data_IF_170898611413
#
_entry.id   IF_170898611413
#
_cell.length_a   1.000
_cell.length_b   1.000
_cell.length_c   1.000
_cell.angle_alpha   90.00
_cell.angle_beta   90.00
_cell.angle_gamma   90.00
#
_symmetry.space_group_name_H-M   'P 1'
#
loop_
_entity.id
_entity.type
_entity.pdbx_description
1 polymer ?
#
# COMPACT_ATOMS: atom_id res chain seq x y z
N UNK A 1 17.71 15.12 -4.51
CA UNK A 1 15.97 15.20 -4.33
C UNK A 1 16.11 14.18 -3.16
N UNK A 2 15.41 15.07 -1.82
CA UNK A 2 15.30 14.04 -0.69
C UNK A 2 14.01 12.95 -0.77
N UNK A 3 14.41 11.58 -0.23
CA UNK A 3 13.68 10.58 -0.60
C UNK A 3 12.26 10.98 -0.41
N UNK A 4 11.71 11.91 0.70
CA UNK A 4 10.77 11.76 1.44
C UNK A 4 9.56 12.53 0.17
N UNK A 5 10.34 13.56 -0.69
CA UNK A 5 9.33 13.85 -2.26
C UNK A 5 9.00 12.60 -3.00
N UNK A 6 9.88 12.12 -3.35
CA UNK A 6 9.58 10.85 -4.22
C UNK A 6 8.39 10.04 -3.79
N UNK A 7 8.23 9.62 -2.65
CA UNK A 7 7.13 8.94 -1.87
C UNK A 7 5.77 9.71 -1.73
N UNK A 8 6.24 10.64 -1.75
CA UNK A 8 5.06 12.03 -1.68
C UNK A 8 3.92 11.94 -3.37
N UNK A 9 5.20 11.92 -4.12
CA UNK A 9 4.85 12.26 -5.95
C UNK A 9 3.94 10.21 -5.91
N UNK A 10 4.40 9.30 -5.27
CA UNK A 10 4.10 7.88 -5.90
C UNK A 10 2.40 7.88 -5.10
N UNK A 11 1.73 8.61 -4.02
CA UNK A 11 0.47 8.55 -3.28
C UNK A 11 -0.19 8.92 -4.38
N UNK A 12 -0.99 7.68 -5.11
CA UNK A 12 -2.31 7.54 -5.54
C UNK A 12 -1.76 7.31 -7.08
N UNK A 13 -0.35 7.12 -7.15
CA UNK A 13 0.05 6.30 -8.51
C UNK A 13 -0.41 4.85 -8.96
N UNK A 14 -0.62 4.29 -9.87
CA UNK A 14 -0.29 2.77 -10.16
C UNK A 14 0.66 2.31 -10.45
N UNK A 15 0.87 0.76 -9.74
CA UNK A 15 2.27 -0.25 -9.78
C UNK A 15 1.71 -0.85 -10.63
N UNK A 16 3.36 -1.27 -11.34
CA UNK A 16 3.22 -2.40 -12.40
C UNK A 16 2.84 -3.90 -11.24
N UNK A 17 2.02 -4.51 -11.14
CA UNK A 17 0.82 -5.57 -10.64
C UNK A 17 2.01 -6.51 -10.48
N UNK A 18 2.37 -7.35 -11.84
CA UNK A 18 3.19 -7.94 -12.72
C UNK A 18 4.82 -8.25 -11.55
N UNK A 19 4.94 -7.10 -11.11
CA UNK A 19 6.63 -6.76 -11.23
C UNK A 19 6.65 -6.81 -9.64
N UNK A 20 6.25 -5.35 -8.73
CA UNK A 20 6.11 -5.00 -7.18
C UNK A 20 5.07 -3.83 -7.13
N UNK A 21 5.09 -3.56 -5.93
CA UNK A 21 4.63 -2.38 -5.14
C UNK A 21 5.79 -1.56 -4.89
N UNK A 22 7.01 -1.89 -4.67
CA UNK A 22 8.38 -0.81 -4.49
C UNK A 22 8.30 0.12 -5.30
N UNK A 23 8.61 1.39 -4.97
CA UNK A 23 8.82 2.45 -5.43
C UNK A 23 9.28 2.70 -6.83
N UNK A 24 9.76 2.06 -7.06
CA UNK A 24 10.85 1.88 -8.93
C UNK A 24 9.78 1.15 -9.65
N UNK A 25 9.01 0.64 -9.19
CA UNK A 25 8.11 0.11 -10.06
C UNK A 25 6.34 1.22 -10.55
N UNK A 26 6.54 2.17 -9.40
CA UNK A 26 5.79 3.53 -9.73
C UNK A 26 5.04 4.31 -10.87
N UNK A 27 3.99 3.74 -11.04
CA UNK A 27 3.86 4.10 -12.78
C UNK A 27 3.65 5.88 -12.76
N UNK A 28 3.97 6.74 -12.38
CA UNK A 28 4.12 8.35 -12.07
C UNK A 28 3.75 9.22 -13.20
N UNK A 29 2.71 8.64 -14.13
CA UNK A 29 2.26 9.30 -15.03
C UNK A 29 1.27 9.86 -14.82
N UNK A 30 0.40 9.45 -13.58
CA UNK A 30 -0.71 10.26 -13.13
C UNK A 30 -1.07 9.14 -11.99
N UNK A 31 -2.00 10.46 -10.93
CA UNK A 31 -2.49 9.58 -9.86
C UNK A 31 -4.20 8.88 -10.41
N UNK A 32 -4.25 7.70 -9.62
CA UNK A 32 -5.54 7.27 -10.18
C UNK A 32 -6.55 7.78 -9.01
N UNK A 33 -6.22 8.33 -8.04
CA UNK A 33 -7.05 8.63 -7.25
C UNK A 33 -7.12 10.16 -6.73
N UNK A 34 -7.97 10.89 -6.74
CA UNK A 34 -7.87 12.24 -6.32
C UNK A 34 -7.52 12.42 -4.46
N UNK A 35 -6.86 13.29 -4.77
CA UNK A 35 -5.66 13.50 -3.12
C UNK A 35 -5.95 14.84 -3.01
N UNK A 36 -6.47 15.50 -1.84
CA UNK A 36 -6.82 16.60 -1.01
C UNK A 36 -5.48 17.42 -1.23
N UNK A 37 -4.91 18.30 -1.92
CA UNK A 37 -3.38 18.86 -1.84
C UNK A 37 -3.35 20.10 -1.47
N UNK A 38 -4.96 20.87 -1.39
CA UNK A 38 -4.97 21.97 -1.01
C UNK A 38 -5.20 22.12 0.65
N UNK A 39 -4.88 20.93 1.14
CA UNK A 39 -4.70 20.48 2.61
C UNK A 39 -3.58 19.90 2.94
N UNK A 40 -2.52 20.01 1.98
CA UNK A 40 -0.87 19.21 2.35
C UNK A 40 -0.17 19.55 3.36
N UNK A 41 0.37 18.95 4.12
CA UNK A 41 1.28 19.40 5.60
C UNK A 41 2.66 18.61 5.15
N UNK A 42 3.04 19.14 6.04
CA UNK A 42 4.50 18.71 6.35
C UNK A 42 4.54 17.68 7.35
N UNK A 43 4.87 16.45 7.45
CA UNK A 43 4.72 15.25 8.05
C UNK A 43 6.72 15.01 8.74
N UNK A 44 6.52 15.21 9.78
CA UNK A 44 8.11 14.79 10.64
C UNK A 44 7.72 13.39 10.65
N UNK A 45 9.30 12.77 10.52
CA UNK A 45 9.18 11.65 10.28
C UNK A 45 9.94 11.06 11.93
N UNK A 46 9.12 10.36 12.58
CA UNK A 46 9.83 10.20 14.35
C UNK A 46 10.89 9.31 14.04
N UNK A 47 11.96 9.42 14.87
CA UNK A 47 13.36 8.78 14.68
C UNK A 47 14.20 9.26 13.60
N UNK A 48 13.84 9.95 12.48
CA UNK A 48 14.34 9.95 11.23
C UNK A 48 15.50 11.10 11.63
N UNK A 49 15.96 11.34 12.45
CA UNK A 49 17.28 12.34 12.41
C UNK A 49 16.60 14.17 12.06
N UNK A 50 15.34 13.95 11.98
CA UNK A 50 14.75 15.41 12.35
C UNK A 50 14.06 15.74 10.50
N UNK A 51 14.45 14.30 9.91
CA UNK A 51 13.85 14.48 8.56
C UNK A 51 12.02 14.29 8.12
N UNK A 52 11.85 15.25 7.37
CA UNK A 52 10.02 15.84 7.26
C UNK A 52 9.82 15.19 5.60
N UNK A 53 8.51 14.80 6.03
CA UNK A 53 7.52 14.46 4.48
C UNK A 53 7.14 15.30 4.03
N UNK A 54 7.69 16.63 3.00
CA UNK A 54 6.74 17.45 2.43
C UNK A 54 5.89 17.28 1.51
N UNK A 55 4.31 18.11 2.02
CA UNK A 55 3.10 17.91 1.07
C UNK A 55 2.84 16.80 1.30
N UNK A 56 2.61 16.03 2.30
CA UNK A 56 0.94 15.23 2.25
C UNK A 56 0.04 15.64 2.25
N UNK A 57 -0.86 15.03 1.68
CA UNK A 57 -2.29 15.46 1.13
C UNK A 57 -2.99 14.59 2.97
N UNK A 58 -4.04 15.73 3.54
CA UNK A 58 -4.63 15.13 4.84
C UNK A 58 -5.02 14.14 5.02
N UNK A 59 -6.04 13.83 3.79
CA UNK A 59 -6.27 12.57 3.97
C UNK A 59 -5.55 10.88 3.71
N UNK A 60 -4.56 11.46 3.56
CA UNK A 60 -3.22 10.40 3.91
C UNK A 60 -2.55 10.27 5.15
N UNK A 61 -3.13 8.94 5.35
CA UNK A 61 -2.85 8.58 7.03
C UNK A 61 -1.09 7.98 7.21
N UNK A 62 -0.99 8.08 7.72
CA UNK A 62 0.80 8.01 8.26
C UNK A 62 0.79 6.87 9.25
N UNK A 63 0.99 5.85 9.18
CA UNK A 63 1.87 4.89 10.37
C UNK A 63 2.98 4.20 9.95
N UNK A 64 3.35 3.48 11.43
CA UNK A 64 5.11 3.21 11.66
C UNK A 64 5.41 1.75 10.59
N UNK A 65 3.69 1.22 9.90
CA UNK A 65 3.83 0.12 9.25
C UNK A 65 3.99 -1.03 10.20
N UNK A 66 3.53 -1.19 11.36
CA UNK A 66 3.78 -2.06 12.03
C UNK A 66 2.12 -3.25 12.15
N UNK A 67 1.39 -2.60 11.18
CA UNK A 67 0.64 -3.37 10.57
C UNK A 67 0.53 -3.80 9.28
N UNK A 68 1.17 -3.24 8.20
CA UNK A 68 1.20 -3.91 6.78
C UNK A 68 2.07 -4.87 6.54
N UNK A 69 1.54 -6.27 6.24
CA UNK A 69 1.29 -7.01 6.29
C UNK A 69 1.79 -6.94 4.59
N UNK A 70 2.93 -7.01 4.00
CA UNK A 70 2.80 -6.82 2.19
C UNK A 70 3.21 -8.62 2.31
N UNK A 71 1.89 -9.16 2.34
CA UNK A 71 1.77 -10.91 2.15
C UNK A 71 1.09 -10.36 0.26
N UNK A 72 1.24 -10.08 -0.48
CA UNK A 72 0.61 -10.94 -1.57
C UNK A 72 1.62 -12.17 -1.56
N UNK A 73 0.42 -13.11 -0.75
CA UNK A 73 0.67 -14.59 -0.70
C UNK A 73 0.31 -14.55 -2.69
N UNK A 74 1.28 -14.61 -3.63
CA UNK A 74 1.07 -15.38 -4.86
C UNK A 74 1.31 -16.98 -4.60
N UNK A 75 -0.58 -16.95 -4.39
CA UNK A 75 -0.79 -18.47 -4.71
C UNK A 75 -0.28 -18.36 -6.33
N UNK A 76 0.77 -19.63 -6.18
CA UNK A 76 0.83 -20.23 -7.47
C UNK A 76 -0.54 -21.05 -8.05
N UNK A 77 -1.13 -20.61 -8.85
CA UNK A 77 -2.30 -20.85 -9.62
C UNK A 77 -2.83 -22.25 -9.32
N UNK A 78 -1.55 -23.51 -8.80
CA UNK A 78 -1.69 -24.51 -8.17
C UNK A 78 -1.52 -25.19 -7.17
N UNK A 79 -1.45 -23.81 -6.12
CA UNK A 79 -1.68 -23.82 -4.39
C UNK A 79 -3.00 -23.30 -3.94
N UNK A 80 -4.19 -22.84 -4.46
CA UNK A 80 -5.30 -22.46 -4.33
C UNK A 80 -6.33 -24.02 -3.85
N UNK A 81 -6.32 -25.13 -3.83
CA UNK A 81 -7.19 -25.85 -3.80
C UNK A 81 -7.70 -26.48 -2.10
N UNK A 82 -5.89 -26.12 -1.45
CA UNK A 82 -5.78 -26.76 0.09
C UNK A 82 -6.53 -25.57 1.02
N UNK A 83 -7.13 -24.50 0.60
CA UNK A 83 -7.25 -23.63 1.46
C UNK A 83 -8.94 -23.64 1.82
N UNK A 84 -9.24 -23.53 0.66
CA UNK A 84 -10.83 -23.37 0.67
C UNK A 84 -11.90 -24.70 1.27
N UNK A 85 -10.77 -25.78 0.99
CA UNK A 85 -11.58 -27.25 1.31
C UNK A 85 -11.81 -26.97 2.70
N UNK A 86 -10.88 -26.38 3.71
CA UNK A 86 -10.88 -26.43 5.21
C UNK A 86 -11.94 -25.50 5.94
N UNK A 87 -12.34 -24.61 5.21
CA UNK A 87 -13.66 -23.73 5.65
C UNK A 87 -15.00 -23.59 5.93
N UNK A 88 -15.13 -24.88 4.56
CA UNK A 88 -16.91 -25.52 3.80
C UNK A 88 -16.81 -26.55 4.89
N UNK A 89 -16.19 -27.04 5.88
CA UNK A 89 -16.43 -28.20 6.56
C UNK A 89 -17.68 -28.03 7.98
N UNK A 90 -18.37 -26.73 7.56
CA UNK A 90 -19.11 -26.01 8.68
C UNK A 90 -20.77 -26.15 8.33
N UNK A 91 -21.31 -25.50 6.72
CA UNK A 91 -22.04 -26.01 6.90
C UNK A 91 -22.84 -26.78 5.93
N UNK A 92 -23.49 -27.53 6.26
CA UNK A 92 -24.42 -28.53 5.86
C UNK A 92 -25.22 -28.99 6.41
N UNK A 93 -26.27 -28.43 7.31
CA UNK A 93 -27.00 -28.90 7.89
C UNK A 93 -28.44 -29.79 7.09
N UNK A 94 -28.73 -31.02 7.68
CA UNK A 94 -29.76 -31.88 7.59
C UNK A 94 -30.79 -31.61 6.93
N UNK A 95 -30.63 -32.67 5.56
CA UNK A 95 -31.97 -32.95 5.05
C UNK A 95 -32.09 -34.69 5.24
#
# INVERSE_FOLDING_TARGET
MELGEEVARALGAGFDLTSDFRLRFAKLRRRLVDLNEAGARDVPVPGGGGAVLRGIPRDVGIDKGDRIRFRSDVLEFNQCHVSIARSSAGWGGRL
#
